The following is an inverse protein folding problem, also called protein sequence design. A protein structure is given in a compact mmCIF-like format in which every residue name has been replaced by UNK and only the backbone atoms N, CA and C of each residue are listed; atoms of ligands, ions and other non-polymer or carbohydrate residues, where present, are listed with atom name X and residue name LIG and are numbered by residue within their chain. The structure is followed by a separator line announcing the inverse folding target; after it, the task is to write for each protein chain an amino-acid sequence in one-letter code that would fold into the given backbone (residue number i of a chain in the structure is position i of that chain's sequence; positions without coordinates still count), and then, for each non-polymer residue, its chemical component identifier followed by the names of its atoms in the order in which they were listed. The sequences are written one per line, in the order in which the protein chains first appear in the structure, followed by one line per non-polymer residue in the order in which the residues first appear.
data_IF_622607628236
#
_entry.id   IF_622607628236
#
_cell.length_a   1.000
_cell.length_b   1.000
_cell.length_c   1.000
_cell.angle_alpha   90.00
_cell.angle_beta   90.00
_cell.angle_gamma   90.00
#
_symmetry.space_group_name_H-M   'P 1'
#
loop_
_entity.id
_entity.type
_entity.pdbx_description
1 polymer ?
#
# COMPACT_ATOMS: atom_id res chain seq x y z
N UNK A 1 13.20 13.19 -0.58
CA UNK A 1 11.90 12.39 -0.76
C UNK A 1 11.87 11.60 -1.89
N UNK A 2 11.44 10.33 -1.44
CA UNK A 2 11.03 9.59 -2.51
C UNK A 2 9.78 8.84 -2.51
N UNK A 3 9.99 8.79 -4.12
CA UNK A 3 8.49 8.12 -4.81
C UNK A 3 8.03 6.26 -5.35
N UNK A 4 7.29 6.16 -4.33
CA UNK A 4 7.32 4.55 -4.67
C UNK A 4 6.03 4.18 -5.07
N UNK A 5 6.12 3.59 -6.34
CA UNK A 5 4.86 3.02 -6.87
C UNK A 5 4.83 1.28 -6.70
N UNK A 6 3.34 0.47 -6.93
CA UNK A 6 3.33 -0.64 -6.54
C UNK A 6 1.84 -1.29 -7.27
N UNK A 7 1.97 -2.98 -7.71
CA UNK A 7 1.01 -2.71 -8.06
C UNK A 7 0.39 -4.37 -7.67
N UNK A 8 -0.57 -4.58 -7.13
CA UNK A 8 -1.29 -6.08 -6.55
C UNK A 8 -2.62 -6.44 -7.20
N UNK A 9 -2.80 -7.46 -7.51
CA UNK A 9 -4.14 -8.14 -8.26
C UNK A 9 -5.53 -8.00 -7.08
N UNK A 10 -6.87 -7.63 -7.46
CA UNK A 10 -7.69 -7.94 -6.88
C UNK A 10 -8.86 -8.40 -7.49
N UNK A 11 -9.51 -9.72 -7.15
CA UNK A 11 -10.69 -10.17 -8.07
C UNK A 11 -11.45 -8.97 -7.86
N UNK A 12 -12.62 -9.11 -8.86
CA UNK A 12 -13.68 -7.96 -8.83
C UNK A 12 -14.50 -8.19 -8.22
N UNK A 13 -14.43 -8.99 -8.05
CA UNK A 13 -15.77 -9.46 -6.80
C UNK A 13 -15.49 -9.48 -5.23
N UNK A 14 -14.08 -8.42 -4.77
CA UNK A 14 -14.02 -7.97 -4.06
C UNK A 14 -14.01 -6.35 -4.28
N UNK A 15 -14.41 -5.77 -4.93
CA UNK A 15 -14.19 -4.09 -4.98
C UNK A 15 -14.86 -3.84 -4.62
N UNK A 16 -16.05 -3.96 -3.93
CA UNK A 16 -17.09 -2.91 -3.23
C UNK A 16 -16.67 -3.35 -1.93
N UNK A 17 -16.21 -4.40 -1.49
CA UNK A 17 -15.76 -4.58 0.25
C UNK A 17 -14.53 -3.60 0.38
N UNK A 18 -13.77 -4.20 -0.76
CA UNK A 18 -12.25 -3.18 -1.12
C UNK A 18 -12.18 -1.88 -0.78
N UNK A 19 -13.09 -0.84 -1.44
CA UNK A 19 -13.45 0.31 -1.58
C UNK A 19 -14.38 0.53 -0.44
N UNK A 20 -15.25 0.03 0.15
CA UNK A 20 -16.22 0.16 1.68
C UNK A 20 -14.98 0.61 2.70
N UNK A 21 -13.73 -0.60 2.54
CA UNK A 21 -13.10 -0.32 3.84
C UNK A 21 -12.50 0.98 3.48
N UNK A 22 -11.43 1.40 2.38
CA UNK A 22 -10.91 2.58 2.21
C UNK A 22 -11.22 3.76 2.22
N UNK A 23 -12.91 3.55 2.01
CA UNK A 23 -13.80 5.30 2.23
C UNK A 23 -13.82 5.77 3.47
N UNK A 24 -13.09 4.74 4.70
CA UNK A 24 -12.94 4.75 6.17
C UNK A 24 -11.94 4.03 7.03
N UNK A 25 -10.63 4.43 6.07
CA UNK A 25 -9.44 4.13 6.93
C UNK A 25 -9.16 3.84 8.40
N UNK A 26 -9.04 3.32 8.81
CA UNK A 26 -9.28 3.37 10.52
C UNK A 26 -7.71 4.41 11.18
N UNK A 27 -8.91 5.46 11.81
CA UNK A 27 -7.41 6.46 12.56
C UNK A 27 -6.55 5.87 13.16
N UNK A 28 -6.26 5.16 13.65
CA UNK A 28 -5.12 4.39 14.09
C UNK A 28 -4.00 4.25 12.46
N UNK A 29 -4.34 3.30 11.91
CA UNK A 29 -3.52 2.98 10.98
C UNK A 29 -3.34 4.50 9.72
N UNK A 30 -4.22 5.36 9.46
CA UNK A 30 -3.72 6.40 8.96
C UNK A 30 -2.92 7.58 9.65
N UNK A 31 -2.49 7.65 11.07
CA UNK A 31 -1.68 7.76 12.29
C UNK A 31 -0.40 7.50 12.12
N UNK A 32 -0.26 6.21 11.75
CA UNK A 32 0.47 5.12 11.90
C UNK A 32 1.86 5.56 10.30
N UNK A 33 0.87 5.75 9.45
CA UNK A 33 1.42 6.07 7.88
C UNK A 33 2.05 7.44 7.72
N UNK A 34 1.22 8.14 8.69
CA UNK A 34 1.84 9.70 8.76
C UNK A 34 3.50 9.61 9.42
N UNK A 35 3.36 8.79 10.76
CA UNK A 35 3.97 8.66 11.54
C UNK A 35 5.31 8.30 11.12
N UNK A 36 5.33 7.37 10.15
CA UNK A 36 6.44 6.47 9.15
C UNK A 36 6.90 6.95 8.53
N UNK A 37 6.20 8.63 8.14
CA UNK A 37 6.61 9.63 7.14
C UNK A 37 5.97 9.13 5.82
N UNK A 38 4.96 8.58 5.45
CA UNK A 38 4.24 8.73 4.09
C UNK A 38 3.63 9.39 3.79
N UNK A 39 3.54 10.15 2.74
CA UNK A 39 2.64 11.58 2.41
C UNK A 39 2.17 10.78 1.25
N UNK A 40 1.14 11.83 0.67
CA UNK A 40 0.69 12.02 -0.75
C UNK A 40 0.25 10.28 -1.30
N UNK A 41 -0.09 9.40 -0.15
CA UNK A 41 -0.70 8.04 -0.36
C UNK A 41 -1.76 7.76 -0.98
N UNK A 42 -1.61 7.07 -2.20
CA UNK A 42 -2.59 7.13 -3.24
C UNK A 42 -3.44 5.71 -3.35
N UNK A 43 -4.17 4.90 -3.94
CA UNK A 43 -4.75 3.34 -4.50
C UNK A 43 -5.26 3.82 -5.47
N UNK A 44 -4.93 3.54 -6.61
CA UNK A 44 -6.04 3.28 -8.07
C UNK A 44 -6.68 1.90 -8.49
N UNK A 45 -7.71 2.11 -9.00
CA UNK A 45 -8.11 0.66 -9.64
C UNK A 45 -8.60 0.78 -10.68
N UNK A 46 -8.15 -0.26 -11.44
CA UNK A 46 -7.89 -0.70 -12.94
C UNK A 46 -8.33 -2.15 -13.40
N UNK A 47 -9.83 -1.95 -13.56
CA UNK A 47 -10.22 -3.77 -13.19
C UNK A 47 -10.27 -4.47 -12.47
N UNK A 48 -9.13 -5.32 -12.50
CA UNK A 48 -8.88 -6.40 -11.28
C UNK A 48 -7.20 -6.10 -10.52
N UNK A 49 -6.91 -4.66 -11.11
CA UNK A 49 -5.32 -4.45 -10.52
C UNK A 49 -5.83 -3.13 -9.61
N UNK A 50 -5.02 -2.90 -8.64
CA UNK A 50 -4.96 -2.17 -7.90
C UNK A 50 -3.12 -1.38 -8.21
N UNK A 51 -3.32 -0.26 -8.22
CA UNK A 51 -2.06 0.71 -7.96
C UNK A 51 -1.70 1.89 -7.18
N UNK A 52 -0.86 1.38 -6.28
CA UNK A 52 -0.88 2.59 -5.07
C UNK A 52 0.48 3.62 -5.51
N UNK A 53 0.68 4.50 -5.18
CA UNK A 53 1.82 5.62 -4.98
C UNK A 53 1.54 5.84 -3.76
N UNK A 54 2.82 6.30 -3.51
CA UNK A 54 3.05 7.22 -2.01
C UNK A 54 4.39 8.04 -1.75
N UNK A 55 4.58 8.66 -1.18
CA UNK A 55 6.13 9.90 -1.10
C UNK A 55 6.45 9.69 0.51
N UNK A 56 7.57 9.38 0.73
CA UNK A 56 8.03 8.94 1.78
C UNK A 56 9.62 10.36 1.87
N UNK A 57 9.09 10.69 3.06
CA UNK A 57 9.90 12.01 3.45
C UNK A 57 11.01 11.53 4.65
N UNK A 58 10.99 10.40 5.11
CA UNK A 58 12.28 10.33 6.15
C UNK A 58 13.51 9.76 5.55
N UNK A 59 14.39 9.60 6.42
CA UNK A 59 15.47 9.12 6.65
C UNK A 59 15.90 7.54 6.15
N UNK A 60 15.38 6.72 6.43
CA UNK A 60 15.41 5.45 6.55
C UNK A 60 14.45 4.54 6.26
N UNK A 61 14.19 4.48 5.22
CA UNK A 61 12.74 3.85 4.69
C UNK A 61 12.42 2.21 5.33
N UNK A 62 13.91 1.77 5.15
CA UNK A 62 13.24 0.20 5.87
C UNK A 62 13.17 0.13 7.55
N UNK A 63 13.69 1.52 7.97
CA UNK A 63 13.76 1.37 9.65
C UNK A 63 12.21 1.83 9.89
N UNK A 64 11.79 2.77 8.74
CA UNK A 64 9.81 2.90 8.71
C UNK A 64 9.50 2.31 8.33
N UNK A 65 9.15 1.21 7.70
CA UNK A 65 8.57 0.00 7.11
C UNK A 65 8.61 -1.08 8.15
N UNK A 66 9.55 -1.16 8.87
CA UNK A 66 9.51 -2.47 9.81
C UNK A 66 8.88 -1.88 11.10
N UNK A 67 8.59 -0.48 11.13
CA UNK A 67 8.04 -0.13 12.73
C UNK A 67 6.51 -0.25 12.08
N UNK A 68 6.00 0.29 10.67
CA UNK A 68 4.81 -0.24 10.03
C UNK A 68 3.87 -1.18 10.32
N UNK A 69 5.01 -2.40 10.02
CA UNK A 69 5.09 -3.90 10.19
C UNK A 69 5.25 -4.58 11.21
N UNK A 70 5.40 -3.85 12.48
CA UNK A 70 5.63 -4.01 13.81
C UNK A 70 4.09 -3.40 14.53
N UNK A 71 3.34 -2.54 14.03
CA UNK A 71 2.33 -2.16 14.68
C UNK A 71 0.90 -3.17 14.39
N UNK A 72 0.45 -3.25 15.68
CA UNK A 72 -0.79 -3.89 15.73
C UNK A 72 -1.72 -3.83 15.33
N UNK A 73 -2.05 -2.37 14.61
CA UNK A 73 -3.70 -1.98 14.37
C UNK A 73 -3.40 -2.36 12.56
N UNK A 74 -2.04 -1.89 12.27
CA UNK A 74 -2.02 -2.19 11.00
C UNK A 74 -1.65 -2.92 11.06
N UNK A 75 -1.33 -4.62 11.49
CA UNK A 75 -1.36 -5.94 11.37
C UNK A 75 -3.24 -6.11 11.28
N UNK A 76 -3.79 -5.84 12.12
CA UNK A 76 -5.05 -6.11 12.02
C UNK A 76 -5.88 -5.42 10.75
N UNK A 77 -5.53 -4.22 10.13
CA UNK A 77 -5.98 -3.66 9.00
C UNK A 77 -5.63 -4.30 7.84
N UNK A 78 -3.93 -5.03 7.61
CA UNK A 78 -3.71 -6.01 6.89
C UNK A 78 -4.70 -7.33 6.96
N UNK A 79 -4.48 -7.73 7.69
CA UNK A 79 -5.39 -9.07 7.96
C UNK A 79 -6.74 -8.93 7.53
N UNK A 80 -7.28 -7.53 7.51
CA UNK A 80 -8.88 -7.38 6.79
C UNK A 80 -8.92 -7.34 5.36
N UNK A 81 -7.36 -6.79 5.04
CA UNK A 81 -7.57 -6.20 3.31
C UNK A 81 -6.91 -6.89 2.26
N UNK A 82 -6.12 -7.89 2.77
CA UNK A 82 -4.92 -8.60 2.50
C UNK A 82 -5.84 -10.12 1.76
N UNK A 83 -6.77 -10.77 2.47
CA UNK A 83 -7.80 -11.93 1.99
C UNK A 83 -8.47 -11.34 0.35
N UNK A 84 -8.85 -9.71 0.20
CA UNK A 84 -9.29 -9.29 -0.73
C UNK A 84 -8.30 -8.93 -1.97
N UNK A 85 -7.29 -9.24 -1.70
CA UNK A 85 -6.13 -9.43 -2.90
C UNK A 85 -5.33 -10.66 -2.80
N UNK A 86 -5.11 -10.18 -4.67
CA UNK A 86 -4.38 -11.32 -5.07
C UNK A 86 -3.07 -10.59 -5.64
N UNK A 87 -1.62 -10.96 -5.30
CA UNK A 87 -0.54 -10.53 -5.43
C UNK A 87 -0.15 -10.89 -6.92
N UNK A 88 0.16 -10.17 -7.87
CA UNK A 88 0.69 -10.55 -9.57
C UNK A 88 1.69 -11.51 -9.54
N UNK A 89 1.74 -12.77 -10.38
CA UNK A 89 2.56 -14.02 -10.23
C UNK A 89 4.24 -13.76 -10.58
N UNK A 90 4.70 -12.20 -11.42
CA UNK A 90 5.71 -12.08 -11.53
C UNK A 90 6.22 -11.13 -10.47
N UNK A 91 5.80 -11.28 -9.42
CA UNK A 91 6.09 -10.20 -8.32
C UNK A 91 7.72 -10.75 -7.79
N UNK A 92 8.54 -9.61 -7.50
CA UNK A 92 9.41 -10.54 -6.77
C UNK A 92 9.75 -11.01 -5.44
N UNK A 93 10.62 -12.44 -5.26
CA UNK A 93 10.31 -12.86 -3.60
C UNK A 93 10.20 -11.86 -2.61
N UNK A 94 9.05 -12.43 -1.83
CA UNK A 94 8.81 -11.28 -0.76
C UNK A 94 8.41 -9.77 -1.00
N UNK A 95 7.89 -9.88 -1.90
CA UNK A 95 7.04 -8.51 -2.02
C UNK A 95 5.31 -9.08 -2.35
N UNK A 96 4.45 -8.66 -1.44
CA UNK A 96 3.27 -8.73 -1.31
C UNK A 96 2.09 -7.80 -2.97
N UNK A 97 2.42 -6.37 -2.51
CA UNK A 97 2.67 -5.61 -3.37
C UNK A 97 3.98 -5.88 -4.51
N UNK A 98 4.36 -5.72 -5.93
CA UNK A 98 5.01 -5.66 -6.93
C UNK A 98 5.29 -4.31 -6.87
N UNK A 99 6.37 -4.10 -6.58
CA UNK A 99 6.91 -2.95 -6.96
C UNK A 99 7.23 -2.44 -8.37
N UNK A 100 6.57 -1.15 -8.91
CA UNK A 100 6.93 -0.72 -10.41
C UNK A 100 8.26 0.56 -10.28
N UNK A 101 8.72 0.00 -11.38
CA UNK A 101 10.10 1.29 -11.41
C UNK A 101 9.36 2.55 -11.78
N UNK A 102 9.96 3.68 -11.63
CA UNK A 102 9.80 4.80 -12.07
C UNK A 102 10.33 5.30 -13.71
N UNK A 103 9.61 5.26 -14.83
CA UNK A 103 10.33 5.60 -15.90
C UNK A 103 10.48 7.02 -16.18
N UNK A 104 9.77 8.12 -15.86
CA UNK A 104 9.69 9.19 -16.36
C UNK A 104 9.39 10.16 -14.91
N UNK A 105 9.60 11.24 -14.37
CA UNK A 105 9.13 12.36 -13.45
C UNK A 105 10.14 13.79 -13.69
N UNK A 106 9.07 14.54 -13.72
CA UNK A 106 9.09 15.76 -14.16
C UNK A 106 8.65 16.69 -12.78
N UNK A 107 8.93 17.54 -12.31
CA UNK A 107 8.40 18.61 -11.20
C UNK A 107 7.39 19.46 -11.68
#
# INVERSE_FOLDING_TARGET
MQRYASVIGMPYENREEYERLHAAVWPDVLAKIAEVNIRNYSIYRYGELLFSYFEYIGNDFDADMAKMAADPKTQEWWDVCMPLQRPVSDRADGEWWASIPEVFHVD
#
